data_IF_779804043852
#
_entry.id   IF_779804043852
#
_cell.length_a   1.000
_cell.length_b   1.000
_cell.length_c   1.000
_cell.angle_alpha   90.00
_cell.angle_beta   90.00
_cell.angle_gamma   90.00
#
_symmetry.space_group_name_H-M   'P 1'
#
loop_
_entity.id
_entity.type
_entity.pdbx_description
1 polymer ?
#
# COMPACT_ATOMS: atom_id res chain seq x y z
N UNK A 1 -47.70 -30.50 39.02
CA UNK A 1 -48.40 -29.26 39.73
C UNK A 1 -48.13 -28.08 38.90
N UNK A 2 -48.60 -27.38 38.05
CA UNK A 2 -48.82 -26.20 37.79
C UNK A 2 -48.88 -25.04 38.45
N UNK A 3 -47.61 -23.87 37.91
CA UNK A 3 -48.02 -22.73 38.46
C UNK A 3 -47.96 -21.51 37.46
N UNK A 4 -48.62 -20.61 37.32
CA UNK A 4 -48.87 -19.90 35.82
C UNK A 4 -49.11 -18.41 36.18
N UNK A 5 -48.95 -17.62 35.57
CA UNK A 5 -49.07 -16.09 35.50
C UNK A 5 -48.19 -15.56 36.17
N UNK A 6 -47.21 -14.20 35.58
CA UNK A 6 -48.24 -13.14 34.42
C UNK A 6 -47.16 -12.29 33.91
N UNK A 7 -48.09 -12.47 32.70
CA UNK A 7 -47.66 -11.24 31.61
C UNK A 7 -47.68 -9.60 32.08
N UNK A 8 -47.13 -8.68 31.75
CA UNK A 8 -47.45 -7.19 31.55
C UNK A 8 -46.82 -6.46 30.38
N UNK A 9 -48.01 -6.18 29.37
CA UNK A 9 -47.31 -5.27 28.40
C UNK A 9 -47.15 -4.14 28.98
N UNK A 10 -46.81 -2.87 28.73
CA UNK A 10 -46.85 -1.63 28.43
C UNK A 10 -46.59 -1.10 27.03
N UNK A 11 -47.82 0.24 27.07
CA UNK A 11 -48.25 0.67 25.62
C UNK A 11 -46.87 1.56 25.11
N UNK A 12 -47.14 1.65 23.44
CA UNK A 12 -47.20 2.69 22.65
C UNK A 12 -47.68 3.87 22.98
N UNK A 13 -46.35 4.97 23.04
CA UNK A 13 -47.12 6.51 22.77
C UNK A 13 -46.50 7.18 21.99
N UNK A 14 -47.70 7.40 20.80
CA UNK A 14 -47.28 8.56 19.63
C UNK A 14 -48.57 9.42 20.01
N UNK A 15 -47.42 10.81 19.38
CA UNK A 15 -47.47 12.20 19.28
C UNK A 15 -47.32 12.54 18.04
N UNK A 16 -48.13 13.51 17.76
CA UNK A 16 -48.69 13.38 16.46
C UNK A 16 -47.90 14.21 14.90
N UNK A 17 -48.26 14.10 14.04
CA UNK A 17 -48.18 14.90 12.65
C UNK A 17 -48.87 16.92 12.48
N UNK A 18 -47.83 17.33 12.29
CA UNK A 18 -48.27 18.58 11.10
C UNK A 18 -47.82 18.51 9.82
N UNK A 19 -48.66 19.02 9.23
CA UNK A 19 -48.74 18.68 7.33
C UNK A 19 -48.11 19.74 7.10
N UNK A 20 -47.57 20.16 6.44
CA UNK A 20 -47.07 21.52 4.85
C UNK A 20 -46.21 21.54 4.38
N UNK A 21 -46.20 21.28 2.73
CA UNK A 21 -46.78 21.59 1.99
C UNK A 21 -46.19 21.06 0.61
N UNK A 22 -46.90 21.11 -0.30
CA UNK A 22 -46.53 20.50 -1.59
C UNK A 22 -45.78 21.23 -2.39
N UNK A 23 -44.74 21.04 -3.11
CA UNK A 23 -43.59 21.37 -4.35
C UNK A 23 -43.13 20.31 -5.21
N UNK A 24 -43.86 20.26 -6.06
CA UNK A 24 -43.39 19.30 -7.30
C UNK A 24 -42.03 19.77 -8.09
N UNK A 25 -41.25 18.67 -8.37
CA UNK A 25 -40.40 18.72 -9.50
C UNK A 25 -39.72 17.78 -10.22
N UNK A 26 -39.98 18.27 -11.79
CA UNK A 26 -39.76 17.17 -13.21
C UNK A 26 -38.45 17.20 -13.37
N UNK A 27 -38.16 16.07 -13.86
CA UNK A 27 -36.28 16.08 -14.21
C UNK A 27 -35.58 16.64 -15.23
N UNK A 28 -34.30 17.01 -14.68
CA UNK A 28 -33.53 17.71 -15.54
C UNK A 28 -32.49 17.26 -15.45
N UNK A 29 -31.94 17.08 -16.96
CA UNK A 29 -30.80 16.65 -17.48
C UNK A 29 -29.33 17.08 -17.35
N UNK A 30 -28.75 16.33 -17.47
CA UNK A 30 -27.19 16.25 -18.13
C UNK A 30 -26.91 17.62 -18.60
N UNK A 31 -25.98 18.43 -18.05
CA UNK A 31 -24.75 19.25 -19.05
C UNK A 31 -23.54 19.48 -18.10
N UNK A 32 -22.45 19.08 -18.80
CA UNK A 32 -20.87 19.64 -18.66
C UNK A 32 -20.81 20.78 -19.49
N UNK A 33 -20.43 22.04 -18.55
CA UNK A 33 -19.37 22.99 -19.22
C UNK A 33 -18.14 22.86 -19.14
N UNK A 34 -17.54 22.82 -21.13
CA UNK A 34 -16.63 23.23 -21.87
C UNK A 34 -16.55 25.05 -21.82
N UNK A 35 -15.72 25.45 -21.17
CA UNK A 35 -16.08 26.93 -21.52
C UNK A 35 -14.05 27.28 -21.63
N UNK A 36 -13.85 27.25 -22.99
CA UNK A 36 -12.45 28.50 -23.09
C UNK A 36 -12.88 29.01 -25.21
N UNK A 37 -13.33 29.98 -25.09
CA UNK A 37 -13.02 30.70 -26.27
C UNK A 37 -12.49 32.21 -26.03
N UNK A 38 -11.35 33.05 -26.50
CA UNK A 38 -11.33 33.82 -26.86
C UNK A 38 -11.23 35.70 -26.67
N UNK A 39 -10.24 36.20 -26.03
CA UNK A 39 -10.21 37.57 -25.74
C UNK A 39 -9.87 38.01 -26.93
N UNK A 40 -10.07 39.55 -27.51
CA UNK A 40 -9.35 40.39 -28.33
C UNK A 40 -8.57 41.03 -27.79
N UNK A 41 -7.08 41.48 -28.63
CA UNK A 41 -6.05 42.43 -28.62
C UNK A 41 -6.31 44.11 -28.45
N UNK A 42 -6.42 44.94 -28.41
CA UNK A 42 -5.82 46.10 -28.62
C UNK A 42 -5.33 47.50 -27.90
N UNK A 43 -4.66 48.19 -28.16
CA UNK A 43 -3.44 48.70 -27.42
C UNK A 43 -3.37 50.45 -27.12
N UNK A 44 -2.42 50.93 -25.92
CA UNK A 44 -1.41 52.12 -25.74
C UNK A 44 -2.37 53.21 -25.10
N UNK A 45 -1.47 53.31 -24.21
CA UNK A 45 -0.59 54.25 -24.00
C UNK A 45 0.20 55.14 -22.58
N UNK A 46 1.45 55.37 -21.87
CA UNK A 46 2.30 55.37 -21.30
C UNK A 46 1.86 56.01 -19.85
N UNK A 47 2.98 56.90 -19.07
CA UNK A 47 4.31 56.84 -19.36
C UNK A 47 5.12 56.73 -18.22
N UNK A 48 6.05 56.72 -18.04
CA UNK A 48 7.23 56.04 -16.81
C UNK A 48 7.52 56.63 -15.60
N UNK A 49 7.84 55.93 -14.89
CA UNK A 49 9.00 56.52 -13.59
C UNK A 49 9.42 55.60 -12.95
N UNK A 50 11.31 55.71 -13.51
CA UNK A 50 12.72 55.74 -12.71
C UNK A 50 12.49 53.97 -11.47
N UNK A 51 13.41 52.97 -12.35
CA UNK A 51 13.54 51.81 -11.09
C UNK A 51 14.59 52.59 -10.13
N UNK A 52 13.98 51.30 -9.08
CA UNK A 52 14.75 50.78 -7.92
C UNK A 52 15.30 49.32 -8.13
N UNK A 53 16.78 49.67 -8.02
CA UNK A 53 17.19 48.50 -8.93
C UNK A 53 17.29 47.07 -7.36
N UNK A 54 16.59 46.41 -7.36
CA UNK A 54 16.56 44.95 -6.60
C UNK A 54 17.42 43.94 -7.33
N UNK A 55 18.36 43.76 -6.48
CA UNK A 55 19.24 42.54 -6.92
C UNK A 55 19.00 40.85 -7.57
N UNK A 56 19.05 40.92 -8.63
CA UNK A 56 18.50 39.53 -9.12
C UNK A 56 19.18 38.58 -8.77
N UNK A 57 18.40 37.97 -7.72
CA UNK A 57 19.04 36.60 -7.68
C UNK A 57 18.44 35.65 -8.49
N UNK A 58 19.62 34.61 -8.94
CA UNK A 58 19.62 33.76 -9.62
C UNK A 58 18.49 33.04 -10.00
N UNK A 59 17.41 32.78 -11.18
CA UNK A 59 16.41 31.92 -11.25
C UNK A 59 16.43 30.50 -11.30
N UNK A 60 15.77 29.78 -10.08
CA UNK A 60 15.66 28.44 -10.00
C UNK A 60 15.07 27.38 -11.10
N UNK A 61 15.60 27.35 -12.16
CA UNK A 61 14.94 26.72 -13.21
C UNK A 61 14.66 25.20 -13.01
N UNK A 62 13.44 24.95 -12.79
CA UNK A 62 12.68 23.62 -13.23
C UNK A 62 12.80 23.31 -14.67
N UNK A 63 13.29 22.56 -14.97
CA UNK A 63 12.95 22.15 -15.87
C UNK A 63 12.45 20.33 -16.11
N UNK A 64 11.43 20.04 -16.50
CA UNK A 64 10.94 19.05 -16.91
C UNK A 64 10.82 18.58 -18.75
N UNK A 65 11.88 18.04 -18.84
CA UNK A 65 11.83 17.37 -20.42
C UNK A 65 10.91 16.12 -20.55
N UNK A 66 9.56 16.67 -21.51
CA UNK A 66 8.76 15.76 -22.01
C UNK A 66 9.60 14.55 -23.15
N UNK A 67 8.58 13.62 -23.12
CA UNK A 67 9.99 12.58 -24.37
C UNK A 67 8.59 12.12 -24.83
N UNK A 68 8.35 13.00 -26.50
CA UNK A 68 7.43 11.86 -27.14
C UNK A 68 7.93 10.69 -27.79
N UNK A 69 8.00 9.38 -27.70
CA UNK A 69 8.04 8.60 -27.84
C UNK A 69 7.36 7.92 -29.20
N UNK A 70 6.77 8.43 -30.10
CA UNK A 70 6.35 8.79 -31.12
C UNK A 70 6.33 9.77 -32.44
N UNK A 71 7.32 10.24 -32.63
CA UNK A 71 7.37 11.60 -33.10
C UNK A 71 8.69 10.98 -34.29
N UNK A 72 8.62 10.98 -35.74
CA UNK A 72 9.85 10.08 -36.17
C UNK A 72 9.97 11.51 -37.58
N UNK A 73 9.92 12.87 -36.81
CA UNK A 73 10.42 13.84 -37.32
C UNK A 73 10.47 15.59 -36.45
N UNK A 74 11.93 15.62 -36.46
CA UNK A 74 12.04 17.07 -35.47
C UNK A 74 11.03 18.19 -35.40
N UNK A 75 10.05 17.55 -34.02
CA UNK A 75 9.24 18.95 -33.79
C UNK A 75 9.82 20.01 -32.60
N UNK A 76 9.47 21.14 -32.38
CA UNK A 76 9.37 21.96 -31.66
C UNK A 76 8.06 21.67 -30.83
N UNK A 77 8.68 21.71 -29.82
CA UNK A 77 7.65 21.58 -27.87
C UNK A 77 7.63 22.98 -27.56
N UNK A 78 6.16 23.42 -27.06
CA UNK A 78 6.18 24.85 -26.14
C UNK A 78 6.86 23.98 -24.59
N UNK A 79 7.63 24.71 -24.32
CA UNK A 79 8.01 24.96 -22.97
C UNK A 79 7.53 25.79 -22.15
N UNK A 80 6.68 25.81 -21.05
CA UNK A 80 6.22 26.50 -20.21
C UNK A 80 7.25 27.02 -19.14
N UNK A 81 7.76 28.60 -19.10
CA UNK A 81 8.45 28.69 -17.91
C UNK A 81 7.36 29.95 -16.90
N UNK A 82 7.29 29.37 -15.69
CA UNK A 82 6.62 29.48 -14.94
C UNK A 82 7.73 31.07 -13.67
N UNK A 83 7.58 32.10 -13.68
CA UNK A 83 8.02 32.90 -12.75
C UNK A 83 7.35 32.93 -11.44
N UNK A 84 8.36 33.02 -10.25
CA UNK A 84 7.55 32.61 -8.96
C UNK A 84 8.89 34.11 -7.88
N UNK A 85 7.45 34.69 -7.16
CA UNK A 85 8.71 35.30 -6.36
C UNK A 85 9.00 34.50 -4.99
N UNK A 86 9.79 35.48 -4.35
CA UNK A 86 10.84 34.77 -3.34
C UNK A 86 10.05 34.04 -2.32
N UNK A 87 8.32 34.18 -1.95
CA UNK A 87 7.56 33.47 -1.02
C UNK A 87 6.47 32.02 -1.82
N UNK A 88 6.93 32.00 -3.56
CA UNK A 88 6.41 31.00 -3.90
C UNK A 88 5.75 31.08 -4.74
N UNK A 89 5.30 32.37 -5.10
CA UNK A 89 3.81 32.92 -5.59
C UNK A 89 4.58 33.17 -7.23
N UNK A 90 3.54 32.63 -8.07
CA UNK A 90 3.25 33.02 -9.25
C UNK A 90 3.32 33.99 -9.75
N UNK A 91 4.25 34.95 -10.29
CA UNK A 91 3.94 36.36 -10.94
C UNK A 91 4.04 36.65 -12.45
N UNK A 92 3.88 35.15 -13.22
CA UNK A 92 3.67 34.68 -14.56
C UNK A 92 3.83 33.78 -15.36
N UNK A 93 3.90 33.44 -16.45
CA UNK A 93 4.27 32.76 -17.41
C UNK A 93 4.50 33.21 -18.79
N UNK A 94 5.79 32.28 -19.38
CA UNK A 94 5.96 32.53 -20.37
C UNK A 94 6.09 31.52 -21.53
N UNK A 95 6.19 31.40 -22.20
CA UNK A 95 6.14 30.16 -23.66
C UNK A 95 7.46 30.15 -24.63
N UNK A 96 8.08 29.67 -24.67
CA UNK A 96 9.40 29.08 -25.47
C UNK A 96 9.45 27.83 -26.55
N UNK A 97 9.81 27.75 -28.03
CA UNK A 97 9.98 26.88 -28.47
C UNK A 97 11.10 26.29 -28.45
N UNK A 98 11.54 24.92 -28.06
CA UNK A 98 12.60 24.05 -27.90
C UNK A 98 12.79 23.13 -28.90
N UNK A 99 13.98 23.32 -29.82
CA UNK A 99 13.85 22.19 -31.07
C UNK A 99 14.61 21.10 -30.26
N UNK A 100 13.81 19.90 -30.75
CA UNK A 100 13.88 18.60 -30.42
C UNK A 100 14.59 17.98 -31.35
N UNK A 101 16.05 17.68 -31.29
CA UNK A 101 16.87 16.90 -32.23
C UNK A 101 16.91 15.22 -32.11
N UNK A 102 16.61 13.92 -32.82
CA UNK A 102 16.52 12.77 -32.94
C UNK A 102 18.04 12.38 -32.91
N UNK A 103 18.54 11.28 -31.74
CA UNK A 103 19.67 10.75 -31.68
C UNK A 103 19.59 9.65 -33.57
N UNK A 104 20.73 10.02 -34.12
CA UNK A 104 21.08 9.38 -35.44
C UNK A 104 21.72 8.21 -34.77
N UNK A 105 21.02 6.76 -34.57
CA UNK A 105 21.42 5.43 -34.97
C UNK A 105 22.34 5.27 -36.19
N UNK A 106 23.96 5.05 -35.80
CA UNK A 106 24.66 4.85 -36.54
C UNK A 106 25.22 3.25 -36.52
N UNK A 107 24.43 2.32 -37.39
CA UNK A 107 25.14 1.25 -37.44
C UNK A 107 26.47 1.22 -38.14
N UNK A 108 27.24 0.90 -37.79
CA UNK A 108 28.51 0.37 -37.88
C UNK A 108 28.64 -0.90 -37.90
N UNK A 109 28.77 -1.67 -38.65
CA UNK A 109 29.19 -3.21 -39.18
C UNK A 109 30.11 -3.21 -39.24
N UNK A 110 30.75 -4.12 -38.26
CA UNK A 110 32.33 -4.11 -38.35
C UNK A 110 32.03 -5.82 -38.22
N UNK A 111 32.56 -6.29 -39.36
CA UNK A 111 32.62 -7.82 -40.05
C UNK A 111 33.82 -8.44 -39.56
N UNK A 112 33.33 -9.49 -38.44
CA UNK A 112 34.58 -10.56 -38.31
C UNK A 112 34.55 -11.86 -38.37
N UNK A 113 35.59 -13.15 -38.99
CA UNK A 113 35.08 -13.96 -39.35
C UNK A 113 34.09 -15.14 -38.76
N UNK A 114 33.44 -16.15 -39.68
CA UNK A 114 32.84 -17.23 -39.36
C UNK A 114 33.80 -18.33 -38.57
N UNK A 115 33.04 -19.14 -37.93
CA UNK A 115 33.60 -20.72 -37.29
C UNK A 115 32.83 -21.23 -37.63
N UNK A 116 33.45 -22.48 -38.17
CA UNK A 116 32.22 -23.68 -38.31
C UNK A 116 32.23 -24.90 -36.77
N UNK A 117 31.03 -25.44 -37.06
CA UNK A 117 30.40 -26.42 -36.01
C UNK A 117 31.51 -27.38 -36.13
N UNK A 118 32.35 -27.65 -34.80
CA UNK A 118 33.13 -29.08 -35.06
C UNK A 118 31.97 -30.28 -33.82
N UNK A 119 31.75 -31.03 -34.82
CA UNK A 119 31.06 -32.61 -34.28
C UNK A 119 31.38 -32.80 -32.80
N UNK A 120 30.66 -33.25 -31.68
CA UNK A 120 30.86 -33.91 -30.35
C UNK A 120 30.33 -35.38 -30.54
N UNK A 121 31.28 -36.57 -30.61
CA UNK A 121 30.80 -37.57 -30.64
C UNK A 121 30.37 -38.52 -29.31
N UNK A 122 29.46 -38.76 -29.26
CA UNK A 122 29.09 -39.37 -28.39
C UNK A 122 29.86 -40.66 -28.15
N UNK A 123 30.50 -41.26 -27.31
CA UNK A 123 30.92 -42.31 -26.40
C UNK A 123 30.00 -43.32 -25.58
N UNK A 124 29.94 -44.49 -26.14
CA UNK A 124 28.99 -45.24 -25.15
C UNK A 124 29.92 -46.48 -24.67
N UNK A 125 28.54 -46.76 -23.33
CA UNK A 125 28.70 -48.61 -22.82
C UNK A 125 29.66 -48.60 -21.31
N UNK A 126 29.30 -49.53 -20.47
CA UNK A 126 28.28 -50.68 -20.43
C UNK A 126 27.58 -50.57 -19.15
N UNK A 127 26.49 -51.06 -19.49
CA UNK A 127 25.40 -51.44 -18.26
C UNK A 127 26.10 -52.98 -17.57
N UNK A 128 25.29 -52.47 -16.19
CA UNK A 128 25.28 -54.17 -15.58
C UNK A 128 24.14 -53.83 -14.71
N UNK A 129 23.37 -54.66 -14.61
CA UNK A 129 22.22 -55.55 -13.85
C UNK A 129 22.46 -56.13 -12.72
N UNK A 130 21.26 -55.59 -11.72
CA UNK A 130 20.39 -56.64 -10.61
C UNK A 130 19.95 -55.30 -9.61
N UNK A 131 18.49 -56.30 -9.27
CA UNK A 131 18.80 -55.64 -7.64
C UNK A 131 17.29 -54.76 -7.58
N UNK A 132 15.92 -55.54 -7.59
CA UNK A 132 14.95 -54.61 -7.21
C UNK A 132 14.48 -54.95 -5.88
N UNK A 133 14.48 -54.47 -5.18
CA UNK A 133 13.30 -54.50 -3.85
C UNK A 133 12.76 -53.36 -3.30
N UNK A 134 11.30 -53.43 -3.28
CA UNK A 134 10.31 -52.45 -2.64
C UNK A 134 10.20 -51.58 -1.05
N UNK A 135 9.77 -50.65 -1.06
CA UNK A 135 10.47 -49.87 0.37
C UNK A 135 9.70 -48.56 0.30
N UNK A 136 8.27 -48.39 0.51
CA UNK A 136 7.59 -47.12 0.72
C UNK A 136 8.45 -45.95 2.02
N UNK A 137 9.01 -45.05 1.73
CA UNK A 137 9.94 -43.99 2.65
C UNK A 137 8.55 -42.83 2.18
N UNK A 138 8.66 -42.52 3.68
CA UNK A 138 7.81 -41.43 3.15
C UNK A 138 8.95 -39.96 3.91
N UNK A 139 8.98 -39.12 3.46
CA UNK A 139 9.81 -38.01 3.24
C UNK A 139 9.25 -37.44 4.74
N UNK A 140 10.39 -37.34 5.78
CA UNK A 140 10.46 -37.27 7.30
C UNK A 140 10.27 -35.84 7.01
N UNK A 141 8.97 -35.43 8.05
CA UNK A 141 8.96 -34.40 9.08
C UNK A 141 9.91 -33.99 9.73
N UNK A 142 10.68 -33.07 9.93
CA UNK A 142 11.28 -32.63 11.47
C UNK A 142 10.65 -32.48 12.37
N UNK A 143 10.00 -33.24 13.51
CA UNK A 143 9.65 -32.95 14.82
C UNK A 143 10.89 -32.27 15.73
N UNK A 144 10.52 -31.10 16.03
CA UNK A 144 10.47 -30.35 16.63
C UNK A 144 9.33 -30.37 18.85
N UNK A 145 9.13 -31.56 18.77
CA UNK A 145 9.05 -31.58 19.95
C UNK A 145 9.68 -31.18 21.43
N UNK A 146 9.60 -30.17 21.85
CA UNK A 146 9.47 -29.72 23.22
C UNK A 146 9.90 -28.28 23.91
N UNK A 147 9.24 -27.75 24.71
CA UNK A 147 9.89 -26.56 25.08
C UNK A 147 10.05 -24.91 24.98
N UNK A 148 8.48 -24.42 24.70
CA UNK A 148 8.29 -23.16 25.10
C UNK A 148 8.83 -22.06 24.82
N UNK A 149 9.58 -21.88 23.68
CA UNK A 149 9.46 -20.27 22.68
C UNK A 149 8.38 -20.28 21.86
N UNK A 150 7.73 -19.69 22.07
CA UNK A 150 6.61 -18.73 20.78
C UNK A 150 7.71 -18.54 19.65
N UNK A 151 7.58 -19.09 18.82
CA UNK A 151 8.11 -18.92 17.20
C UNK A 151 7.53 -17.56 17.14
N UNK A 152 7.78 -16.05 17.39
CA UNK A 152 7.37 -14.92 16.64
C UNK A 152 8.12 -15.03 15.03
N UNK A 153 6.75 -15.43 14.48
CA UNK A 153 6.89 -15.00 12.79
C UNK A 153 7.08 -13.32 12.40
N UNK A 154 6.60 -12.92 11.14
CA UNK A 154 6.06 -12.07 11.20
C UNK A 154 4.80 -11.54 10.73
N UNK A 155 4.41 -10.32 10.60
CA UNK A 155 3.31 -10.42 9.70
C UNK A 155 2.72 -10.58 8.18
N UNK A 156 1.57 -10.85 7.65
CA UNK A 156 1.64 -10.75 6.33
C UNK A 156 -0.04 -9.73 6.05
N UNK A 157 0.14 -9.10 5.12
CA UNK A 157 -0.87 -8.61 4.25
C UNK A 157 -2.17 -9.42 3.57
N UNK A 158 -3.02 -9.08 3.58
CA UNK A 158 -4.22 -10.15 2.77
C UNK A 158 -5.04 -9.22 2.05
N UNK A 159 -5.50 -9.58 0.73
CA UNK A 159 -6.83 -8.65 0.04
C UNK A 159 -7.80 -10.01 -0.11
N UNK A 160 -8.78 -10.04 0.57
CA UNK A 160 -10.18 -10.86 -0.11
C UNK A 160 -10.45 -10.72 -1.19
N UNK A 161 -9.64 -10.15 -2.73
CA UNK A 161 -10.60 -9.99 -3.71
C UNK A 161 -10.59 -11.47 -4.59
N UNK A 162 -10.53 -11.07 -5.72
CA UNK A 162 -11.01 -12.30 -6.85
C UNK A 162 -10.15 -11.23 -7.75
N UNK A 163 -9.68 -11.97 -8.66
CA UNK A 163 -8.86 -10.97 -9.68
C UNK A 163 -10.05 -9.80 -10.44
N UNK A 164 -11.04 -10.11 -10.56
CA UNK A 164 -11.72 -9.22 -11.01
C UNK A 164 -12.32 -8.18 -9.89
N UNK A 165 -12.03 -8.28 -9.09
CA UNK A 165 -12.12 -6.97 -7.59
C UNK A 165 -13.62 -7.53 -6.78
N UNK A 166 -13.96 -8.75 -7.31
CA UNK A 166 -15.59 -9.24 -6.45
C UNK A 166 -14.74 -9.41 -5.53
N UNK A 167 -15.63 -10.16 -4.15
CA UNK A 167 -15.38 -10.24 -2.84
C UNK A 167 -15.01 -11.99 -3.22
N UNK A 168 -14.07 -12.35 -2.19
CA UNK A 168 -13.97 -13.62 -1.92
C UNK A 168 -14.90 -14.45 -1.49
N UNK A 169 -15.72 -15.83 -1.61
CA UNK A 169 -15.96 -16.31 -0.37
C UNK A 169 -15.66 -16.45 0.84
N UNK A 170 -16.56 -16.88 1.98
CA UNK A 170 -15.45 -17.75 3.35
C UNK A 170 -14.71 -18.74 2.81
N UNK A 171 -15.29 -20.08 1.82
CA UNK A 171 -14.46 -20.59 1.72
C UNK A 171 -13.00 -20.55 0.93
N UNK A 172 -13.40 -19.72 0.06
CA UNK A 172 -11.86 -19.52 -1.11
C UNK A 172 -10.77 -18.43 0.61
N UNK A 173 -11.32 -17.82 1.08
CA UNK A 173 -10.89 -16.98 2.30
C UNK A 173 -10.21 -18.02 2.81
N UNK A 174 -11.15 -18.79 3.74
CA UNK A 174 -10.42 -19.99 3.83
C UNK A 174 -9.03 -20.42 3.95
N UNK A 175 -9.15 -21.23 3.02
CA UNK A 175 -8.45 -21.82 1.49
C UNK A 175 -6.99 -21.08 1.34
N UNK A 176 -7.26 -19.81 1.14
CA UNK A 176 -6.03 -18.89 0.76
C UNK A 176 -5.65 -19.05 2.30
N UNK A 177 -5.75 -18.56 3.68
CA UNK A 177 -5.51 -18.10 4.90
C UNK A 177 -4.90 -19.65 5.35
N UNK A 178 -5.24 -21.14 5.33
CA UNK A 178 -4.79 -22.22 5.32
C UNK A 178 -3.15 -22.31 4.72
N UNK A 179 -2.46 -21.71 3.83
CA UNK A 179 -1.95 -21.88 3.02
C UNK A 179 -0.94 -21.33 3.57
N UNK A 180 -1.16 -19.94 4.77
CA UNK A 180 -0.20 -19.53 5.51
C UNK A 180 0.06 -20.13 7.00
N UNK A 181 -0.50 -21.41 7.30
CA UNK A 181 -0.57 -21.85 8.01
C UNK A 181 1.62 -21.84 8.78
N UNK A 182 1.71 -21.92 10.00
CA UNK A 182 3.32 -22.47 10.12
C UNK A 182 4.37 -20.53 9.56
N UNK A 183 3.54 -19.88 8.72
CA UNK A 183 4.34 -19.27 7.70
C UNK A 183 4.41 -17.80 8.65
N UNK A 184 3.32 -17.61 9.51
CA UNK A 184 2.95 -15.63 9.89
C UNK A 184 2.47 -16.06 11.31
N UNK A 185 2.40 -14.58 12.12
CA UNK A 185 1.95 -14.84 13.41
C UNK A 185 0.59 -14.22 13.27
N UNK A 186 0.13 -13.26 12.10
CA UNK A 186 -0.92 -12.08 11.94
C UNK A 186 -0.91 -11.86 10.69
N UNK A 187 -2.28 -11.84 10.35
CA UNK A 187 -2.83 -11.29 9.26
C UNK A 187 -3.47 -10.16 9.61
N UNK A 188 -2.73 -8.98 8.63
CA UNK A 188 -3.27 -7.57 8.22
C UNK A 188 -4.59 -7.67 7.11
N UNK A 189 -5.50 -6.62 7.47
CA UNK A 189 -6.84 -6.65 6.45
C UNK A 189 -6.71 -5.08 6.69
N UNK A 190 -7.61 -4.81 5.45
CA UNK A 190 -7.77 -3.48 5.34
C UNK A 190 -9.04 -2.50 5.60
N UNK A 191 -10.00 -3.14 5.30
CA UNK A 191 -11.40 -2.73 5.56
C UNK A 191 -12.08 -3.73 5.83
N UNK A 192 -13.58 -3.20 6.13
CA UNK A 192 -14.77 -3.85 6.66
C UNK A 192 -15.82 -4.61 5.81
N UNK A 193 -15.35 -4.48 4.55
CA UNK A 193 -16.19 -4.97 3.23
C UNK A 193 -16.09 -6.58 2.86
N UNK A 194 -16.91 -6.82 1.97
CA UNK A 194 -16.44 -8.39 1.62
C UNK A 194 -16.36 -9.54 2.85
N UNK A 195 -17.37 -9.12 3.64
CA UNK A 195 -17.28 -9.56 5.24
C UNK A 195 -16.23 -10.19 5.54
N UNK A 196 -15.02 -9.68 5.43
CA UNK A 196 -13.83 -10.10 5.06
C UNK A 196 -13.08 -10.24 6.69
N UNK A 197 -13.86 -9.47 7.74
CA UNK A 197 -13.05 -9.38 8.93
C UNK A 197 -14.06 -10.62 9.26
N UNK A 198 -15.09 -11.14 9.42
CA UNK A 198 -15.89 -12.43 9.61
C UNK A 198 -14.90 -13.81 8.72
N UNK A 199 -14.91 -13.32 7.67
CA UNK A 199 -13.84 -14.86 6.99
C UNK A 199 -12.91 -15.02 7.57
N UNK A 200 -11.54 -13.71 7.61
CA UNK A 200 -10.13 -13.64 8.00
C UNK A 200 -10.33 -14.30 9.26
N UNK A 201 -10.79 -13.36 10.38
CA UNK A 201 -10.69 -14.56 11.56
C UNK A 201 -11.09 -15.69 11.94
N UNK A 202 -12.02 -15.98 11.41
CA UNK A 202 -12.38 -17.45 11.57
C UNK A 202 -11.18 -18.47 10.74
N UNK A 203 -10.57 -17.50 9.94
CA UNK A 203 -9.94 -18.70 8.98
C UNK A 203 -8.07 -18.53 9.85
N UNK A 204 -7.90 -17.17 10.23
CA UNK A 204 -7.14 -17.02 11.07
C UNK A 204 -6.55 -17.47 12.36
N UNK A 205 -8.00 -17.81 13.62
CA UNK A 205 -8.03 -18.33 14.65
C UNK A 205 -7.57 -20.57 13.75
N UNK A 206 -7.92 -20.59 13.41
CA UNK A 206 -7.46 -22.19 12.62
C UNK A 206 -6.29 -22.14 12.39
N UNK A 207 -5.46 -21.54 12.03
CA UNK A 207 -4.26 -21.80 11.91
C UNK A 207 -2.99 -20.80 12.85
N UNK A 208 -4.16 -20.45 14.16
CA UNK A 208 -3.03 -20.29 15.47
C UNK A 208 -2.45 -18.38 14.98
N UNK A 209 -3.11 -17.60 14.19
CA UNK A 209 -2.45 -16.34 13.48
C UNK A 209 -3.71 -15.40 14.25
N UNK A 210 -3.12 -14.22 14.87
CA UNK A 210 -3.44 -13.07 15.48
C UNK A 210 -4.05 -12.37 13.77
N UNK A 211 -4.77 -10.99 14.13
CA UNK A 211 -5.51 -10.11 13.23
C UNK A 211 -5.37 -8.90 13.10
N UNK A 212 -4.46 -7.87 12.53
CA UNK A 212 -4.51 -6.79 12.21
C UNK A 212 -5.37 -6.26 11.29
N UNK A 213 -6.30 -5.54 11.86
CA UNK A 213 -7.81 -4.94 11.10
C UNK A 213 -8.45 -3.79 10.85
N UNK A 214 -8.10 -3.33 9.84
CA UNK A 214 -8.19 -1.89 9.45
C UNK A 214 -9.88 -1.15 9.27
N UNK A 215 -9.43 -0.07 9.68
CA UNK A 215 -10.77 1.02 8.83
C UNK A 215 -10.61 1.19 8.12
N UNK A 216 -10.99 1.17 6.73
CA UNK A 216 -10.20 1.57 5.62
C UNK A 216 -10.39 3.45 5.27
N UNK A 217 -11.37 3.98 5.28
CA UNK A 217 -12.14 5.31 4.97
C UNK A 217 -12.16 5.62 6.47
N UNK A 218 -11.81 7.02 6.73
CA UNK A 218 -12.48 7.80 7.82
C UNK A 218 -13.69 8.74 7.70
N UNK A 219 -13.99 8.75 6.37
CA UNK A 219 -15.57 9.71 6.20
C UNK A 219 -16.98 8.79 6.72
N UNK A 220 -16.36 7.57 6.58
CA UNK A 220 -17.63 6.34 6.74
C UNK A 220 -17.02 5.95 7.85
N UNK A 221 -16.85 6.71 9.11
CA UNK A 221 -15.62 5.49 10.09
C UNK A 221 -17.14 5.60 11.12
N UNK A 222 -17.83 5.90 11.52
CA UNK A 222 -19.07 5.13 12.80
C UNK A 222 -19.11 3.95 12.08
N UNK A 223 -20.00 3.64 10.76
CA UNK A 223 -20.47 2.55 10.07
C UNK A 223 -19.29 1.15 9.99
N UNK A 224 -18.11 1.76 9.52
CA UNK A 224 -16.86 0.77 9.66
C UNK A 224 -16.62 0.55 11.24
N UNK A 225 -16.48 1.21 11.85
CA UNK A 225 -16.59 0.76 13.53
C UNK A 225 -17.67 -0.18 13.75
N UNK A 226 -18.65 0.07 13.52
CA UNK A 226 -19.86 -0.59 13.84
C UNK A 226 -19.95 -2.46 13.21
N UNK A 227 -19.79 -1.96 12.06
CA UNK A 227 -19.04 -3.32 10.68
C UNK A 227 -18.05 -4.21 11.84
N UNK A 228 -17.15 -3.48 12.05
CA UNK A 228 -15.85 -4.32 12.54
C UNK A 228 -16.19 -4.61 14.05
N UNK A 229 -16.48 -4.08 15.03
CA UNK A 229 -17.50 -4.49 16.62
C UNK A 229 -18.55 -5.64 16.22
N UNK A 230 -19.38 -5.37 15.34
CA UNK A 230 -20.24 -6.66 15.07
C UNK A 230 -19.29 -8.14 14.41
N UNK A 231 -18.82 -7.66 13.33
CA UNK A 231 -18.20 -8.99 13.18
C UNK A 231 -17.17 -9.66 14.10
N UNK A 232 -16.22 -8.68 14.51
CA UNK A 232 -15.72 -8.97 15.67
C UNK A 232 -16.16 -10.09 16.84
N UNK A 233 -17.02 -9.44 17.17
CA UNK A 233 -17.47 -9.66 18.46
C UNK A 233 -18.50 -11.33 17.86
N UNK A 234 -19.03 -11.32 17.07
CA UNK A 234 -19.83 -12.48 16.49
C UNK A 234 -18.79 -13.69 16.00
N UNK A 235 -17.23 -13.34 16.22
CA UNK A 235 -16.02 -14.39 15.58
C UNK A 235 -14.81 -14.24 16.52
N UNK A 236 -14.88 -14.81 17.51
CA UNK A 236 -13.81 -15.27 18.12
C UNK A 236 -13.38 -14.14 19.29
N UNK A 237 -14.36 -12.94 19.36
CA UNK A 237 -14.02 -11.38 19.86
C UNK A 237 -12.63 -11.16 19.98
N UNK A 238 -12.62 -10.21 21.24
CA UNK A 238 -11.38 -9.02 20.77
C UNK A 238 -9.79 -9.80 21.31
N UNK A 239 -10.23 -11.29 21.61
CA UNK A 239 -8.66 -12.11 21.96
C UNK A 239 -7.97 -12.61 20.80
N UNK A 240 -8.29 -12.58 19.17
CA UNK A 240 -7.82 -12.73 18.51
C UNK A 240 -7.11 -11.34 17.83
N UNK A 241 -7.78 -10.11 18.19
CA UNK A 241 -7.46 -8.80 17.48
C UNK A 241 -6.08 -8.21 18.05
N UNK A 242 -4.97 -8.11 16.92
CA UNK A 242 -3.68 -7.97 17.96
C UNK A 242 -3.85 -6.10 17.55
N UNK A 243 -4.52 -5.77 16.88
CA UNK A 243 -4.07 -4.33 16.51
C UNK A 243 -5.42 -3.89 15.50
N UNK A 244 -5.82 -2.40 15.69
CA UNK A 244 -7.00 -2.20 14.64
C UNK A 244 -6.34 -0.61 14.15
N UNK A 245 -6.07 -0.61 12.88
CA UNK A 245 -5.71 0.74 12.26
C UNK A 245 -7.20 1.44 11.91
N UNK A 246 -7.30 2.89 11.77
CA UNK A 246 -7.57 3.84 11.58
C UNK A 246 -7.29 4.76 9.76
N UNK A 247 -7.76 4.19 9.11
CA UNK A 247 -7.12 4.77 7.72
C UNK A 247 -6.05 4.02 7.91
N UNK A 248 -5.25 4.15 5.57
CA UNK A 248 -4.07 3.94 5.29
C UNK A 248 -3.44 4.72 4.07
N UNK A 249 -2.34 5.57 4.48
CA UNK A 249 -2.03 6.49 3.16
C UNK A 249 -2.61 7.33 3.36
N UNK A 250 -3.67 7.79 4.06
CA UNK A 250 -4.33 8.66 3.07
C UNK A 250 -3.40 10.31 3.46
N UNK A 251 -3.11 10.47 3.97
CA UNK A 251 -1.66 11.70 4.35
C UNK A 251 -1.44 11.66 2.92
N UNK A 252 -0.54 10.60 3.11
CA UNK A 252 0.47 10.83 1.43
C UNK A 252 -0.13 10.66 0.06
N UNK A 253 -1.42 10.32 0.35
CA UNK A 253 -2.16 10.29 -1.01
C UNK A 253 -3.10 12.13 -1.19
N UNK A 254 -2.63 12.60 -0.14
CA UNK A 254 -3.36 14.03 -0.19
C UNK A 254 -5.47 13.67 0.40
N UNK A 255 -5.70 12.82 0.63
CA UNK A 255 -7.08 12.26 0.86
C UNK A 255 -7.51 13.15 2.22
N UNK A 256 -6.72 13.05 3.41
CA UNK A 256 -7.04 13.46 4.75
C UNK A 256 -5.66 14.44 5.32
N UNK A 257 -5.86 15.51 5.90
CA UNK A 257 -4.91 16.31 6.67
C UNK A 257 -4.64 15.11 8.10
N UNK A 258 -3.34 15.58 8.34
CA UNK A 258 -2.85 14.90 9.35
C UNK A 258 -3.93 15.08 10.92
N UNK A 259 -4.63 16.35 11.14
CA UNK A 259 -5.21 17.02 11.66
C UNK A 259 -6.39 15.91 11.96
N UNK A 260 -7.13 15.35 10.58
CA UNK A 260 -8.61 14.51 10.31
C UNK A 260 -8.39 13.07 10.47
N UNK A 261 -7.03 12.51 10.38
CA UNK A 261 -6.33 11.53 10.99
C UNK A 261 -6.66 11.42 12.71
N UNK A 262 -5.33 12.31 13.18
CA UNK A 262 -5.86 12.42 14.37
C UNK A 262 -7.33 12.14 15.17
N UNK A 263 -8.07 13.42 14.18
CA UNK A 263 -9.22 12.90 15.35
C UNK A 263 -9.32 11.96 15.07
N UNK A 264 -10.07 10.92 13.88
CA UNK A 264 -10.46 9.50 13.43
C UNK A 264 -9.70 8.90 14.10
N UNK A 265 -8.80 8.55 14.93
CA UNK A 265 -8.42 7.76 15.06
C UNK A 265 -8.32 8.32 17.22
N UNK A 266 -8.44 9.04 17.38
CA UNK A 266 -9.48 9.45 18.89
C UNK A 266 -10.37 8.90 19.11
N UNK A 267 -11.19 9.15 17.82
CA UNK A 267 -12.72 9.14 17.89
C UNK A 267 -12.82 7.21 18.11
N UNK A 268 -12.47 6.71 17.05
CA UNK A 268 -12.78 5.24 16.77
C UNK A 268 -12.00 4.81 18.10
N UNK A 269 -10.60 5.19 18.81
CA UNK A 269 -10.48 4.27 20.01
C UNK A 269 -10.96 4.50 21.51
N UNK A 270 -11.96 5.66 21.36
CA UNK A 270 -13.05 6.02 22.27
C UNK A 270 -13.68 5.04 21.77
N UNK A 271 -14.54 4.40 21.18
CA UNK A 271 -15.82 3.94 20.68
C UNK A 271 -15.22 2.83 20.89
N UNK A 272 -14.10 1.95 20.44
CA UNK A 272 -13.42 0.40 20.39
C UNK A 272 -13.16 0.37 22.38
N UNK A 273 -12.76 1.03 22.97
CA UNK A 273 -12.37 0.96 24.38
C UNK A 273 -13.90 0.56 24.99
N UNK A 274 -15.16 1.58 24.89
CA UNK A 274 -16.50 0.84 25.04
C UNK A 274 -17.10 -0.55 25.06
N UNK A 275 -16.56 -0.60 23.71
CA UNK A 275 -17.23 -1.96 22.97
C UNK A 275 -15.89 -3.01 23.53
N UNK A 276 -14.67 -2.97 24.60
CA UNK A 276 -14.10 -3.79 25.13
C UNK A 276 -13.23 -4.48 24.63
N UNK A 277 -12.44 -3.35 23.48
CA UNK A 277 -11.18 -3.60 22.77
C UNK A 277 -9.98 -3.30 23.53
N UNK A 278 -9.08 -3.38 23.75
CA UNK A 278 -7.92 -2.78 24.48
C UNK A 278 -7.16 -2.98 23.97
N UNK A 279 -6.90 -3.60 22.89
CA UNK A 279 -5.12 -3.92 22.29
C UNK A 279 -5.23 -1.84 21.69
N UNK A 280 -3.85 -2.30 20.68
CA UNK A 280 -3.35 -0.79 19.75
C UNK A 280 -5.07 -0.10 19.35
N UNK A 281 -4.16 0.88 18.98
CA UNK A 281 -5.31 1.92 17.57
C UNK A 281 -4.43 2.89 17.01
N UNK A 282 -4.08 2.43 15.98
CA UNK A 282 -2.90 3.29 15.18
C UNK A 282 -3.91 3.85 13.85
N UNK A 283 -2.94 4.63 12.88
CA UNK A 283 -2.55 4.81 11.55
C UNK A 283 -1.81 4.18 11.37
N UNK A 284 -1.91 4.05 9.80
CA UNK A 284 -0.93 3.82 9.08
C UNK A 284 -0.57 4.59 8.19
N UNK A 285 0.46 4.68 7.79
CA UNK A 285 0.72 5.71 6.49
C UNK A 285 2.11 5.24 5.54
N UNK A 286 2.79 6.41 4.73
CA UNK A 286 3.96 6.01 4.45
C UNK A 286 5.39 6.52 5.33
N UNK A 287 6.32 5.72 5.46
CA UNK A 287 7.48 6.81 5.75
C UNK A 287 7.68 8.29 5.62
N UNK A 288 7.46 8.09 4.65
CA UNK A 288 7.72 9.76 3.64
C UNK A 288 6.63 10.72 4.70
N UNK A 289 5.24 10.24 4.86
CA UNK A 289 4.34 11.03 5.54
C UNK A 289 4.29 11.17 6.90
N UNK A 290 4.59 10.20 7.53
CA UNK A 290 5.35 9.94 9.04
C UNK A 290 6.53 11.12 9.46
N UNK A 291 7.74 10.72 8.22
CA UNK A 291 8.72 11.77 8.81
C UNK A 291 8.18 13.43 8.43
N UNK A 292 6.91 13.68 8.00
CA UNK A 292 7.10 14.93 7.50
C UNK A 292 5.83 15.53 8.73
N UNK A 293 4.70 14.22 9.29
CA UNK A 293 4.03 14.49 10.18
C UNK A 293 3.87 13.42 10.99
N UNK A 294 5.31 13.74 11.73
CA UNK A 294 5.44 12.61 13.03
C UNK A 294 3.99 12.71 13.80
N UNK A 295 3.52 13.42 14.08
CA UNK A 295 1.90 13.16 15.26
C UNK A 295 1.03 12.54 14.71
N UNK A 296 1.32 11.77 13.24
CA UNK A 296 0.57 10.79 12.83
C UNK A 296 0.80 9.60 14.28
N UNK A 297 2.27 9.35 14.11
CA UNK A 297 2.62 8.27 15.47
C UNK A 297 1.98 8.46 16.49
N UNK A 298 2.60 9.85 16.83
CA UNK A 298 2.47 10.41 18.10
C UNK A 298 0.97 10.38 18.83
N UNK A 299 -0.36 10.29 17.54
CA UNK A 299 -1.65 10.70 18.19
C UNK A 299 -1.68 8.56 18.28
N UNK A 300 -0.94 7.35 17.62
CA UNK A 300 -0.97 6.03 17.74
C UNK A 300 -0.81 5.03 18.81
N UNK A 301 -1.18 4.12 19.30
CA UNK A 301 -0.75 3.85 20.42
C UNK A 301 0.66 3.43 20.33
N UNK A 302 1.33 2.66 19.00
CA UNK A 302 2.58 2.74 18.44
C UNK A 302 2.95 3.26 17.27
N UNK A 303 4.43 3.74 16.59
CA UNK A 303 3.83 4.37 15.54
C UNK A 303 3.88 3.28 14.20
N UNK A 304 3.39 3.60 13.02
CA UNK A 304 2.70 2.21 12.14
C UNK A 304 2.80 2.55 11.02
N UNK A 305 3.96 2.23 9.91
CA UNK A 305 4.16 2.89 8.91
C UNK A 305 4.60 1.66 7.74
N UNK A 306 4.18 2.10 6.15
CA UNK A 306 4.76 1.70 5.06
C UNK A 306 5.69 1.72 4.66
N UNK A 307 6.69 0.54 4.41
CA UNK A 307 8.20 0.91 4.26
C UNK A 307 8.42 0.06 2.53
N UNK A 308 8.47 0.88 1.52
CA UNK A 308 8.26 0.07 0.24
C UNK A 308 10.23 0.49 -0.05
N UNK A 309 11.13 -0.56 -0.16
CA UNK A 309 12.07 -0.47 -1.26
C UNK A 309 12.32 -0.25 -2.22
N UNK A 310 11.12 -0.83 -3.09
CA UNK A 310 11.34 -0.64 -4.70
C UNK A 310 10.86 1.21 -5.06
N UNK A 311 10.62 1.57 -4.26
CA UNK A 311 10.42 2.67 -4.58
C UNK A 311 11.28 3.85 -4.45
N UNK A 312 12.22 3.56 -3.96
CA UNK A 312 13.51 4.33 -3.82
C UNK A 312 14.58 3.83 -5.12
N UNK A 313 14.65 4.79 -6.44
CA UNK A 313 15.67 4.35 -7.09
C UNK A 313 16.97 3.65 -7.22
N UNK A 314 17.04 4.22 -5.89
CA UNK A 314 19.09 4.05 -6.03
C UNK A 314 18.97 2.74 -4.99
N UNK A 315 18.16 1.79 -4.90
CA UNK A 315 17.80 0.69 -3.78
C UNK A 315 18.14 -0.42 -4.92
N UNK A 316 18.71 -1.64 -4.41
CA UNK A 316 18.81 -3.06 -5.12
C UNK A 316 18.01 -4.10 -4.23
N UNK A 317 17.84 -4.87 -4.18
CA UNK A 317 16.52 -6.25 -3.76
C UNK A 317 17.33 -6.40 -2.44
N UNK A 318 19.14 -6.77 -2.97
CA UNK A 318 20.04 -7.24 -1.35
C UNK A 318 19.84 -5.99 -0.54
N UNK A 319 20.28 -4.73 -1.17
CA UNK A 319 20.05 -3.64 0.08
C UNK A 319 18.57 -3.04 0.55
N UNK A 320 17.45 -4.20 0.08
CA UNK A 320 16.29 -3.20 0.77
C UNK A 320 15.77 -3.35 2.24
N UNK A 321 16.22 -4.49 2.84
CA UNK A 321 16.42 -4.62 4.39
C UNK A 321 16.99 -3.27 5.18
N UNK A 322 18.46 -2.73 4.79
CA UNK A 322 19.01 -1.99 4.86
C UNK A 322 18.45 -0.43 5.21
N UNK A 323 17.92 -0.43 3.94
CA UNK A 323 16.51 0.66 3.35
C UNK A 323 15.31 1.16 4.44
N UNK A 324 14.64 -0.62 4.90
CA UNK A 324 13.69 -0.16 5.82
C UNK A 324 14.23 0.09 6.65
N UNK A 325 15.25 -0.63 7.38
CA UNK A 325 15.99 -0.68 8.95
C UNK A 325 16.56 1.26 9.19
N UNK A 326 16.67 1.70 7.69
CA UNK A 326 17.11 3.12 8.05
C UNK A 326 16.29 3.91 7.56
N UNK A 327 14.62 3.75 7.01
CA UNK A 327 13.87 4.50 7.96
C UNK A 327 13.13 4.54 9.05
N UNK A 328 13.15 3.34 9.63
CA UNK A 328 12.81 2.77 11.04
C UNK A 328 13.95 4.13 12.18
N UNK A 329 15.02 3.94 11.70
CA UNK A 329 15.46 4.91 12.50
C UNK A 329 15.44 6.69 12.09
N UNK A 330 15.41 6.38 10.88
CA UNK A 330 15.04 7.92 10.93
C UNK A 330 13.51 8.66 11.32
N UNK A 331 12.63 7.87 10.85
CA UNK A 331 11.06 8.19 11.79
C UNK A 331 11.80 8.29 13.32
N UNK A 332 12.27 7.63 14.10
CA UNK A 332 12.19 7.33 15.59
C UNK A 332 13.09 8.87 15.92
N UNK A 333 14.06 9.48 15.05
CA UNK A 333 14.57 10.86 15.51
C UNK A 333 13.38 11.97 15.48
N UNK A 334 12.53 11.85 14.67
CA UNK A 334 11.59 12.89 14.72
C UNK A 334 10.14 12.66 15.71
N UNK A 335 10.06 11.31 16.29
CA UNK A 335 8.81 11.08 17.45
C UNK A 335 9.07 12.36 18.50
N UNK A 336 8.01 12.62 18.71
CA UNK A 336 8.03 12.84 20.37
C UNK A 336 8.31 12.14 21.44
N UNK A 337 7.92 10.94 21.46
CA UNK A 337 8.67 9.80 21.91
C UNK A 337 9.81 8.57 21.03
N UNK A 338 11.07 9.30 21.19
CA UNK A 338 11.76 8.11 20.57
C UNK A 338 12.13 6.85 20.75
N UNK A 339 11.19 6.98 22.21
CA UNK A 339 11.33 5.09 22.39
C UNK A 339 9.82 4.32 22.32
N UNK A 340 9.30 5.22 21.65
CA UNK A 340 7.62 4.76 21.03
C UNK A 340 8.28 3.08 20.15
N UNK A 341 7.24 2.03 20.27
CA UNK A 341 7.52 0.96 19.21
C UNK A 341 7.33 1.82 17.65
N UNK A 342 8.27 0.97 16.89
CA UNK A 342 7.95 1.17 15.18
C UNK A 342 7.50 -0.21 14.72
N UNK A 343 6.75 -0.05 14.08
CA UNK A 343 6.17 -1.55 13.35
C UNK A 343 5.99 -0.93 11.82
N UNK A 344 6.97 -1.42 11.28
CA UNK A 344 7.04 -1.62 9.43
C UNK A 344 5.11 -2.31 9.79
N UNK A 345 4.62 -1.39 8.49
CA UNK A 345 3.12 -2.05 8.62
C UNK A 345 2.96 -2.97 7.05
N UNK A 346 3.77 -2.47 6.13
CA UNK A 346 4.19 -3.12 4.59
C UNK A 346 5.68 -2.85 4.40
N UNK A 347 5.86 -4.22 4.27
CA UNK A 347 7.03 -4.39 3.17
C UNK A 347 7.33 -5.05 2.28
N UNK A 348 8.21 -4.91 1.34
CA UNK A 348 7.92 -6.07 0.06
C UNK A 348 8.41 -6.17 -0.78
N UNK A 349 8.05 -6.47 -1.96
CA UNK A 349 9.03 -5.85 -3.79
C UNK A 349 8.34 -7.13 -4.62
N UNK A 350 8.02 -6.74 -5.53
CA UNK A 350 7.03 -7.09 -6.36
C UNK A 350 7.96 -8.14 -8.09
N UNK A 351 7.37 -9.21 -7.97
CA UNK A 351 7.58 -9.81 -9.28
C UNK A 351 7.75 -9.66 -10.52
N UNK A 352 6.79 -9.01 -10.94
CA UNK A 352 6.65 -7.95 -12.37
C UNK A 352 6.46 -6.68 -12.46
N UNK A 353 6.55 -6.07 -13.43
CA UNK A 353 6.50 -4.73 -13.65
C UNK A 353 8.00 -4.33 -14.42
N UNK A 354 7.56 -2.88 -14.29
CA UNK A 354 9.00 -2.49 -15.35
C UNK A 354 9.74 -1.68 -13.63
N UNK A 355 11.52 -1.55 -13.78
CA UNK A 355 12.38 -1.56 -13.08
C UNK A 355 12.46 0.27 -12.69
N UNK A 356 12.76 0.34 -11.53
CA UNK A 356 12.78 1.67 -11.00
C UNK A 356 14.00 2.02 -10.75
N UNK A 357 14.88 2.11 -12.00
CA UNK A 357 16.68 2.39 -11.83
C UNK A 357 17.26 0.46 -10.88
N UNK A 358 18.08 0.58 -10.19
CA UNK A 358 18.15 0.02 -9.35
C UNK A 358 17.47 -1.54 -8.78
N UNK A 359 16.22 -0.69 -8.58
CA UNK A 359 14.94 -1.73 -8.03
C UNK A 359 14.33 -2.18 -8.56
N UNK A 360 15.16 -3.61 -9.52
CA UNK A 360 14.35 -4.24 -10.24
C UNK A 360 13.33 -5.21 -10.00
N UNK A 361 12.02 -5.61 -10.58
CA UNK A 361 11.17 -6.60 -10.25
C UNK A 361 11.67 -7.97 -10.41
N UNK A 362 11.43 -9.03 -10.32
CA UNK A 362 11.51 -10.91 -10.32
C UNK A 362 11.41 -11.85 -9.07
N UNK A 363 10.94 -12.79 -9.76
CA UNK A 363 11.00 -13.60 -8.21
C UNK A 363 12.24 -13.64 -8.01
N UNK A 364 13.29 -14.06 -8.57
CA UNK A 364 14.74 -14.20 -7.31
C UNK A 364 15.08 -12.81 -7.00
N UNK A 365 14.19 -11.42 -7.24
CA UNK A 365 14.45 -10.23 -6.85
C UNK A 365 13.90 -10.11 -5.44
N UNK A 366 12.41 -10.92 -5.93
CA UNK A 366 11.62 -10.64 -4.49
C UNK A 366 12.09 -11.77 -3.30
N UNK A 367 12.67 -12.83 -3.62
CA UNK A 367 13.13 -13.94 -2.97
C UNK A 367 14.72 -12.84 -1.67
N UNK A 368 15.18 -12.00 -2.72
CA UNK A 368 16.29 -11.65 -2.13
C UNK A 368 16.13 -10.45 -1.35
N UNK A 369 14.95 -9.60 -1.51
CA UNK A 369 14.50 -8.35 -1.11
C UNK A 369 14.13 -9.12 0.55
N UNK A 370 12.84 -9.69 0.54
CA UNK A 370 12.64 -10.23 1.49
C UNK A 370 13.25 -11.12 2.92
N UNK A 371 14.25 -11.81 2.20
CA UNK A 371 15.41 -11.97 2.84
C UNK A 371 16.43 -10.86 3.48
N UNK A 372 16.41 -9.93 2.76
CA UNK A 372 16.96 -9.19 2.87
C UNK A 372 16.07 -8.12 4.20
N UNK A 373 15.50 -7.80 3.98
CA UNK A 373 14.28 -7.09 4.83
C UNK A 373 14.26 -7.93 6.10
N UNK A 374 13.63 -9.42 6.25
CA UNK A 374 13.46 -9.92 7.22
C UNK A 374 15.02 -10.30 8.18
N UNK A 375 15.73 -10.55 7.66
CA UNK A 375 17.27 -10.06 8.15
C UNK A 375 17.56 -9.12 9.45
N UNK A 376 17.01 -7.80 8.36
CA UNK A 376 17.54 -6.71 9.69
C UNK A 376 16.80 -6.70 10.72
N UNK A 377 15.31 -7.47 10.86
CA UNK A 377 14.59 -7.32 12.41
C UNK A 377 14.54 -8.05 13.29
N UNK A 378 16.08 -8.87 13.21
CA UNK A 378 17.03 -9.00 14.09
C UNK A 378 16.40 -10.64 15.27
N UNK A 379 15.75 -11.29 14.79
CA UNK A 379 14.93 -12.37 14.81
C UNK A 379 13.81 -12.32 15.59
N UNK A 380 13.14 -13.28 16.41
CA UNK A 380 11.95 -13.52 16.76
C UNK A 380 11.38 -12.28 17.31
N UNK A 381 11.73 -11.33 18.66
CA UNK A 381 11.72 -10.49 19.62
C UNK A 381 11.35 -8.85 18.31
N UNK A 382 12.20 -8.48 17.06
CA UNK A 382 12.10 -7.86 16.50
C UNK A 382 11.19 -8.21 15.04
N UNK A 383 10.58 -9.60 14.72
CA UNK A 383 9.88 -10.28 13.70
C UNK A 383 8.18 -9.72 13.92
N UNK A 384 8.15 -9.21 15.28
CA UNK A 384 6.72 -8.90 15.65
C UNK A 384 6.47 -7.53 15.43
N UNK A 385 7.74 -6.47 14.68
CA UNK A 385 7.45 -5.17 13.92
C UNK A 385 6.98 -5.15 12.57
N UNK A 386 7.41 -6.38 12.21
CA UNK A 386 7.15 -6.62 10.64
C UNK A 386 6.21 -7.18 10.17
N UNK A 387 5.30 -6.60 8.83
CA UNK A 387 4.42 -7.35 8.31
C UNK A 387 4.92 -7.52 6.73
N UNK A 388 4.62 -8.70 6.09
CA UNK A 388 5.39 -8.07 4.87
C UNK A 388 3.91 -8.19 3.98
N UNK A 389 4.43 -7.50 3.04
CA UNK A 389 3.45 -7.25 1.91
C UNK A 389 3.68 -8.13 0.55
N UNK A 390 2.85 -8.97 0.24
CA UNK A 390 1.74 -9.09 0.06
C UNK A 390 1.73 -10.79 0.18
N UNK A 391 0.50 -11.46 1.14
CA UNK A 391 0.30 -13.04 0.95
C UNK A 391 0.57 -13.33 -0.65
N UNK A 392 -0.83 -13.05 -1.47
CA UNK A 392 -0.90 -13.25 -2.62
C UNK A 392 -0.97 -12.26 -3.80
N UNK A 393 -0.99 -12.53 -4.93
CA UNK A 393 -0.95 -11.23 -6.09
C UNK A 393 -2.44 -10.81 -5.89
N UNK A 394 -2.52 -9.40 -6.59
CA UNK A 394 -4.03 -8.81 -6.56
C UNK A 394 -4.26 -8.13 -7.88
N UNK A 395 -4.78 -9.19 -8.75
CA UNK A 395 -4.67 -8.70 -10.10
C UNK A 395 -5.88 -7.60 -10.14
N UNK A 396 -6.80 -7.80 -9.49
CA UNK A 396 -7.85 -6.37 -9.64
C UNK A 396 -6.89 -5.23 -8.96
N UNK A 397 -5.90 -4.94 -9.23
CA UNK A 397 -5.30 -3.41 -8.66
C UNK A 397 -5.14 -3.02 -10.70
N UNK A 398 -5.08 -1.93 -10.03
CA UNK A 398 -4.60 -1.66 -11.57
C UNK A 398 -3.17 -1.28 -11.72
N UNK A 399 -2.58 -1.51 -13.23
CA UNK A 399 -1.22 -1.56 -13.34
C UNK A 399 -1.14 0.23 -14.23
N UNK A 400 -0.19 0.83 -13.56
CA UNK A 400 -0.43 1.91 -13.83
C UNK A 400 1.18 2.44 -13.86
N UNK A 401 1.32 3.69 -14.39
CA UNK A 401 2.96 4.18 -14.68
C UNK A 401 3.55 4.54 -13.30
N UNK A 402 2.95 5.15 -12.88
CA UNK A 402 3.05 6.04 -11.39
C UNK A 402 3.72 4.49 -9.94
N UNK A 403 3.23 3.34 -9.95
CA UNK A 403 4.11 1.71 -9.57
C UNK A 403 4.53 1.26 -10.27
N UNK A 404 4.98 1.89 -11.45
CA UNK A 404 5.68 0.92 -12.33
C UNK A 404 5.14 -0.39 -12.61
N UNK A 405 4.05 -0.31 -13.21
CA UNK A 405 2.94 -1.40 -13.16
C UNK A 405 3.07 -2.86 -12.49
N UNK A 406 3.51 -2.32 -11.10
CA UNK A 406 3.96 -3.58 -10.40
C UNK A 406 2.79 -4.12 -9.50
N UNK A 407 1.87 -3.18 -9.14
CA UNK A 407 0.31 -3.22 -7.89
C UNK A 407 0.48 -4.68 -8.11
N UNK A 408 -0.15 -5.17 -9.25
CA UNK A 408 -0.50 -6.65 -9.45
C UNK A 408 0.51 -7.62 -8.79
N UNK A 409 1.64 -7.51 -8.59
CA UNK A 409 2.56 -8.68 -8.46
C UNK A 409 3.28 -9.03 -7.38
N UNK A 410 2.77 -8.36 -6.31
CA UNK A 410 3.52 -8.33 -4.96
C UNK A 410 3.46 -9.92 -3.69
N UNK A 411 2.79 -10.75 -4.64
CA UNK A 411 2.49 -11.93 -3.99
C UNK A 411 3.39 -12.51 -3.55
N UNK A 412 3.84 -13.15 -2.21
CA UNK A 412 4.92 -14.56 -2.33
C UNK A 412 4.42 -15.76 -2.32
N UNK A 413 3.11 -15.77 -2.18
CA UNK A 413 2.27 -17.08 -2.46
C UNK A 413 1.96 -17.23 -3.78
N UNK A 414 1.24 -18.10 -4.33
CA UNK A 414 0.60 -18.03 -5.85
C UNK A 414 -0.60 -19.59 -5.77
#
# INVERSE_FOLDING_TARGET
MRSTKSLSAVALALWPLSLAGLGAAQPVQDSRPDWIHRLPMRPANGPETAATAASFTTPHLYSSTIIDNAATSGSQVPRIIVYIDENGKPLGTTTEAVAVTTPSLGLVFAAGPSASPSSIVATELPIASAGHEDGTGKSGTADIGGNGTAVTFTGVTYSPYNSDGTCKTAAQVFADIQQLEGGYSMIRIYGTDCDQIANVMTAADAIGASVFLGIFDIDDLEAQIAALVDAVLNHGGWSLVDTVSVGNELVNNGQATPDQVMDAVTAARAVLRVKGYAGPVVTVDTFIAVQQHPVLCDASDYCAMNVHAFFDPNTSADQAGNFVLRQVANVREVLADRTQRVVVTEAGWPTQGNANDKAVPGKQNQLTATKSIVSEFGGQEGLGNLILFTAFNDPWKKAEPGTFYAEQFWGMHS
#
